data_IF_862732827822
#
_entry.id   IF_862732827822
#
_cell.length_a   1.000
_cell.length_b   1.000
_cell.length_c   1.000
_cell.angle_alpha   90.00
_cell.angle_beta   90.00
_cell.angle_gamma   90.00
#
_symmetry.space_group_name_H-M   'P 1'
#
loop_
_entity.id
_entity.type
_entity.pdbx_description
1 polymer ?
#
# COMPACT_ATOMS: atom_id res chain seq x y z
N UNK A 1 0.17 -21.30 -32.84
CA UNK A 1 0.48 -22.02 -31.75
C UNK A 1 1.47 -20.67 -31.17
N UNK A 2 0.44 -19.46 -31.40
CA UNK A 2 1.67 -18.11 -30.38
C UNK A 2 0.64 -17.82 -29.33
N UNK A 3 0.72 -18.08 -28.13
CA UNK A 3 0.30 -17.04 -26.67
C UNK A 3 1.44 -16.28 -26.91
N UNK A 4 1.22 -15.05 -27.21
CA UNK A 4 1.84 -13.65 -27.39
C UNK A 4 1.69 -13.71 -25.66
N UNK A 5 2.92 -13.55 -25.20
CA UNK A 5 2.96 -12.50 -24.06
C UNK A 5 2.86 -11.10 -24.04
N UNK A 6 1.82 -10.93 -22.59
CA UNK A 6 1.31 -9.61 -23.08
C UNK A 6 2.68 -9.40 -21.85
N UNK A 7 3.29 -7.95 -22.02
CA UNK A 7 4.36 -7.21 -21.05
C UNK A 7 3.84 -6.94 -19.59
N UNK A 8 2.57 -7.31 -19.22
CA UNK A 8 2.09 -7.33 -17.84
C UNK A 8 2.36 -8.36 -16.86
N UNK A 9 2.55 -9.22 -17.85
CA UNK A 9 3.02 -10.78 -17.78
C UNK A 9 4.91 -11.03 -17.50
N UNK A 10 5.09 -10.21 -18.30
CA UNK A 10 6.69 -10.50 -18.02
C UNK A 10 7.17 -9.57 -16.61
N UNK A 11 6.50 -8.33 -16.29
CA UNK A 11 6.31 -7.54 -15.21
C UNK A 11 5.91 -8.55 -14.25
N UNK A 12 4.99 -9.09 -13.96
CA UNK A 12 4.86 -10.19 -12.78
C UNK A 12 5.62 -11.21 -12.59
N UNK A 13 6.35 -11.69 -14.08
CA UNK A 13 7.52 -12.69 -13.76
C UNK A 13 8.61 -12.34 -12.93
N UNK A 14 8.85 -10.92 -13.47
CA UNK A 14 10.52 -10.01 -12.54
C UNK A 14 9.68 -9.42 -11.34
N UNK A 15 8.92 -9.45 -10.68
CA UNK A 15 8.55 -8.79 -9.24
C UNK A 15 8.99 -10.40 -8.14
N UNK A 16 9.51 -10.07 -7.37
CA UNK A 16 9.55 -10.88 -6.25
C UNK A 16 7.55 -10.91 -6.00
N UNK A 17 7.44 -12.13 -5.17
CA UNK A 17 5.90 -12.36 -4.96
C UNK A 17 5.63 -11.52 -3.73
N UNK A 18 4.27 -10.52 -4.27
CA UNK A 18 4.13 -10.01 -2.92
C UNK A 18 2.76 -10.84 -2.11
N UNK A 19 2.99 -10.68 -1.17
CA UNK A 19 2.02 -11.43 -0.23
C UNK A 19 0.73 -10.50 -0.37
N UNK A 20 0.50 -9.56 -0.64
CA UNK A 20 -0.95 -9.07 -1.33
C UNK A 20 -1.45 -9.49 -2.35
N UNK A 21 -1.00 -9.85 -3.16
CA UNK A 21 -1.50 -10.22 -4.78
C UNK A 21 -2.62 -12.04 -4.20
N UNK A 22 -3.74 -11.48 -4.11
CA UNK A 22 -4.39 -12.44 -4.47
C UNK A 22 -4.76 -13.91 -5.18
N UNK A 23 -4.03 -13.69 -6.43
CA UNK A 23 -3.89 -14.22 -7.42
C UNK A 23 -2.84 -15.30 -7.47
N UNK A 24 -1.91 -14.99 -6.14
CA UNK A 24 -1.08 -16.08 -6.10
C UNK A 24 -1.71 -16.98 -5.13
N UNK A 25 -0.95 -18.28 -4.50
CA UNK A 25 -1.71 -18.88 -3.43
C UNK A 25 -1.27 -19.42 -2.01
N UNK A 26 -1.93 -19.86 -1.24
CA UNK A 26 -1.79 -18.96 -0.04
C UNK A 26 -0.23 -19.43 0.78
N UNK A 27 0.30 -20.70 -0.08
CA UNK A 27 1.52 -20.66 -0.21
C UNK A 27 2.73 -19.82 -0.31
N UNK A 28 2.40 -19.43 -1.53
CA UNK A 28 3.49 -18.58 -1.83
C UNK A 28 3.67 -17.21 -1.64
N UNK A 29 2.40 -17.28 -0.80
CA UNK A 29 1.87 -15.27 -0.24
C UNK A 29 2.65 -15.93 1.20
N UNK A 30 2.37 -16.57 1.87
CA UNK A 30 3.27 -17.41 3.17
C UNK A 30 4.67 -17.05 3.39
N UNK A 31 5.11 -17.61 2.11
CA UNK A 31 6.49 -18.10 1.59
C UNK A 31 7.10 -16.80 1.34
N UNK A 32 6.24 -15.33 0.58
CA UNK A 32 6.74 -14.02 0.79
C UNK A 32 6.73 -13.53 2.02
N UNK A 33 5.98 -13.98 2.37
CA UNK A 33 6.18 -12.95 4.12
C UNK A 33 7.46 -13.81 4.87
N UNK A 34 7.63 -15.11 4.72
CA UNK A 34 8.76 -15.60 5.39
C UNK A 34 10.01 -15.32 4.76
N UNK A 35 10.13 -14.85 3.91
CA UNK A 35 11.29 -14.39 3.07
C UNK A 35 11.61 -12.61 3.82
N UNK A 36 10.39 -11.98 4.42
CA UNK A 36 10.48 -10.49 4.55
C UNK A 36 10.90 -10.94 6.17
N UNK A 37 10.34 -11.81 6.69
CA UNK A 37 11.04 -12.41 8.21
C UNK A 37 12.36 -12.30 8.14
N UNK A 38 12.72 -13.07 7.54
CA UNK A 38 14.27 -13.43 7.27
C UNK A 38 15.24 -12.61 7.02
N UNK A 39 15.06 -11.75 6.09
CA UNK A 39 15.50 -10.26 5.99
C UNK A 39 15.88 -9.82 6.82
N UNK A 40 16.97 -10.29 8.08
CA UNK A 40 17.68 -9.54 8.88
C UNK A 40 18.89 -9.59 8.65
N UNK A 41 19.67 -8.06 8.98
CA UNK A 41 21.57 -8.45 8.68
C UNK A 41 21.80 -7.44 10.32
N UNK A 42 22.60 -8.27 10.66
CA UNK A 42 23.25 -7.75 12.13
C UNK A 42 24.40 -6.90 11.62
N UNK A 43 24.68 -5.90 12.89
CA UNK A 43 26.06 -5.35 12.20
C UNK A 43 26.60 -5.66 13.63
N UNK A 44 27.96 -6.25 12.84
CA UNK A 44 28.90 -6.71 14.01
C UNK A 44 29.76 -5.61 15.08
N UNK A 45 29.08 -4.55 14.68
CA UNK A 45 29.65 -3.17 15.79
C UNK A 45 28.80 -3.12 17.02
N UNK A 46 27.43 -3.20 16.75
CA UNK A 46 26.29 -3.21 17.64
C UNK A 46 26.75 -4.13 18.41
N UNK A 47 26.98 -4.08 20.03
CA UNK A 47 27.30 -5.15 20.95
C UNK A 47 25.80 -5.93 20.98
N UNK A 48 26.17 -7.12 20.99
CA UNK A 48 24.91 -8.17 21.72
C UNK A 48 24.01 -7.94 22.33
N UNK A 49 24.60 -7.38 23.43
CA UNK A 49 23.44 -6.63 24.66
C UNK A 49 22.03 -5.89 24.07
N UNK A 50 22.70 -5.34 23.02
CA UNK A 50 22.03 -4.09 22.26
C UNK A 50 20.76 -4.59 21.84
N UNK A 51 21.33 -5.83 21.29
CA UNK A 51 20.17 -6.48 20.26
C UNK A 51 18.94 -7.37 21.11
N UNK A 52 19.54 -7.61 22.33
CA UNK A 52 18.74 -9.00 23.44
C UNK A 52 17.85 -7.68 24.07
N UNK A 53 18.11 -6.57 24.27
CA UNK A 53 17.46 -5.98 24.76
C UNK A 53 15.71 -5.48 23.78
N UNK A 54 16.58 -5.44 22.74
CA UNK A 54 15.76 -4.73 21.28
C UNK A 54 14.71 -5.67 21.30
N UNK A 55 14.99 -7.01 21.30
CA UNK A 55 14.23 -8.28 20.88
C UNK A 55 12.94 -8.31 22.00
N UNK A 56 13.26 -7.78 23.06
CA UNK A 56 12.22 -8.00 23.79
C UNK A 56 10.85 -6.90 23.54
N UNK A 57 10.94 -5.74 23.31
CA UNK A 57 10.27 -5.28 22.39
C UNK A 57 9.57 -5.79 21.04
N UNK A 58 10.59 -5.89 20.38
CA UNK A 58 10.45 -6.81 19.17
C UNK A 58 8.98 -7.52 19.39
N UNK A 59 9.26 -8.77 20.25
CA UNK A 59 8.43 -9.62 20.88
C UNK A 59 6.99 -9.06 21.08
N UNK A 60 7.15 -7.95 21.99
CA UNK A 60 5.92 -7.26 22.71
C UNK A 60 5.07 -6.55 21.67
N UNK A 61 5.80 -6.23 20.48
CA UNK A 61 5.48 -5.64 18.97
C UNK A 61 4.53 -6.50 18.75
N UNK A 62 5.10 -8.11 18.05
CA UNK A 62 4.62 -9.20 17.59
C UNK A 62 3.17 -9.46 18.19
N UNK A 63 3.29 -9.30 19.63
CA UNK A 63 2.51 -9.74 20.48
C UNK A 63 0.98 -8.65 19.95
N UNK A 64 1.75 -7.28 20.25
CA UNK A 64 0.34 -6.38 19.79
C UNK A 64 -0.11 -6.75 18.55
N UNK A 65 0.27 -6.93 17.81
CA UNK A 65 -0.01 -7.00 16.47
C UNK A 65 -1.09 -7.77 16.27
N UNK A 66 -0.87 -9.12 17.03
CA UNK A 66 -1.86 -10.65 16.94
C UNK A 66 -2.57 -10.04 17.65
N UNK A 67 -2.62 -8.99 18.60
CA UNK A 67 -3.96 -8.58 19.40
C UNK A 67 -4.93 -7.86 18.32
N UNK A 68 -4.43 -6.89 17.39
CA UNK A 68 -5.00 -6.16 16.70
C UNK A 68 -5.50 -7.01 15.43
N UNK A 69 -5.49 -8.54 15.57
CA UNK A 69 -5.74 -9.13 14.01
C UNK A 69 -4.78 -8.52 13.05
N UNK A 70 -3.96 -7.96 13.08
CA UNK A 70 -2.76 -7.90 11.97
C UNK A 70 -1.76 -8.98 11.76
N UNK A 71 -2.37 -10.77 10.98
CA UNK A 71 -1.69 -11.68 11.24
C UNK A 71 -0.40 -11.83 10.71
N UNK A 72 -0.42 -10.59 9.53
CA UNK A 72 0.60 -11.07 8.51
C UNK A 72 2.11 -9.91 8.79
N UNK A 73 1.75 -8.82 9.60
CA UNK A 73 2.87 -8.16 10.39
C UNK A 73 3.17 -9.29 11.54
N UNK A 74 2.67 -9.72 12.47
CA UNK A 74 2.39 -10.57 13.20
C UNK A 74 3.43 -11.71 13.17
N UNK A 75 3.13 -12.55 11.99
CA UNK A 75 3.91 -13.31 11.38
C UNK A 75 5.63 -12.91 11.23
N UNK A 76 5.71 -11.90 9.78
CA UNK A 76 6.79 -10.90 9.50
C UNK A 76 7.87 -10.61 11.20
N UNK A 77 7.42 -10.33 12.24
CA UNK A 77 7.64 -9.96 13.60
C UNK A 77 8.67 -11.00 14.26
N UNK A 78 7.42 -12.23 14.77
CA UNK A 78 7.86 -13.71 15.02
C UNK A 78 8.63 -14.27 14.39
N UNK A 79 8.86 -14.38 12.76
CA UNK A 79 10.07 -14.73 12.18
C UNK A 79 11.39 -13.88 12.06
N UNK A 80 11.12 -12.54 11.95
CA UNK A 80 12.32 -11.60 12.29
C UNK A 80 13.09 -12.18 13.27
N UNK A 81 12.33 -12.43 14.19
CA UNK A 81 12.79 -12.27 16.15
C UNK A 81 13.33 -13.87 15.84
N UNK A 82 12.71 -14.59 15.79
CA UNK A 82 13.21 -16.07 15.45
C UNK A 82 15.01 -16.02 14.57
N UNK A 83 14.78 -15.44 13.19
CA UNK A 83 15.81 -15.20 12.11
C UNK A 83 17.16 -14.40 12.98
N UNK A 84 16.66 -13.68 13.66
CA UNK A 84 17.75 -12.58 14.51
C UNK A 84 18.36 -13.48 15.69
N UNK A 85 17.83 -14.18 16.73
CA UNK A 85 18.17 -14.44 17.61
C UNK A 85 18.37 -16.13 17.56
N UNK A 86 18.06 -17.13 16.63
CA UNK A 86 18.68 -18.56 16.24
C UNK A 86 19.68 -18.34 15.23
N UNK A 87 19.21 -17.61 14.16
CA UNK A 87 20.20 -17.99 13.03
C UNK A 87 21.21 -16.80 13.07
N UNK A 88 21.28 -15.14 12.99
CA UNK A 88 22.06 -14.50 12.96
C UNK A 88 23.47 -13.55 14.02
N UNK A 89 22.37 -13.69 15.28
CA UNK A 89 23.15 -13.36 16.53
C UNK A 89 24.03 -13.83 17.01
N UNK A 90 23.63 -15.30 17.01
CA UNK A 90 25.09 -16.53 17.33
C UNK A 90 25.99 -16.51 16.40
N UNK A 91 26.20 -15.85 14.85
CA UNK A 91 27.17 -15.78 14.40
C UNK A 91 28.08 -14.27 14.92
N UNK A 92 27.37 -13.37 15.56
CA UNK A 92 27.99 -12.01 16.19
C UNK A 92 29.31 -12.33 16.99
N UNK A 93 30.68 -11.51 16.72
CA UNK A 93 31.86 -11.77 17.04
C UNK A 93 32.09 -11.41 18.69
N UNK A 94 30.99 -10.98 19.42
CA UNK A 94 30.90 -10.62 20.83
C UNK A 94 30.10 -11.41 21.50
N UNK A 95 29.34 -12.74 20.82
CA UNK A 95 28.54 -13.72 21.01
C UNK A 95 28.35 -14.15 22.19
N UNK A 96 29.59 -14.72 22.13
CA UNK A 96 30.31 -15.95 23.51
C UNK A 96 30.17 -15.00 24.75
N UNK A 97 31.23 -13.59 24.94
CA UNK A 97 31.14 -13.25 25.59
C UNK A 97 30.29 -12.17 26.64
N UNK A 98 28.89 -12.22 25.62
CA UNK A 98 27.73 -11.33 26.15
C UNK A 98 26.70 -12.77 27.37
N UNK A 99 27.04 -11.99 28.08
CA UNK A 99 25.93 -12.96 29.50
C UNK A 99 25.35 -11.39 29.77
N UNK A 100 24.16 -11.51 29.38
CA UNK A 100 22.99 -10.51 30.09
C UNK A 100 21.86 -11.44 30.29
N UNK A 101 20.99 -10.48 31.23
CA UNK A 101 19.84 -11.36 31.71
C UNK A 101 18.69 -11.39 31.04
N UNK A 102 18.54 -10.37 29.93
CA UNK A 102 17.67 -10.62 28.62
C UNK A 102 17.92 -11.47 27.62
N UNK A 103 19.23 -12.44 27.78
CA UNK A 103 19.36 -13.35 27.37
C UNK A 103 18.56 -14.69 27.95
N UNK A 104 18.29 -14.81 29.00
CA UNK A 104 17.68 -16.12 29.09
C UNK A 104 16.33 -15.43 28.91
N UNK A 105 15.59 -14.20 29.06
CA UNK A 105 14.09 -14.16 28.66
C UNK A 105 14.08 -14.17 27.44
N UNK A 106 14.77 -13.95 26.11
CA UNK A 106 14.64 -14.33 25.10
C UNK A 106 14.70 -15.47 24.80
N UNK A 107 15.44 -16.46 25.30
CA UNK A 107 15.70 -17.82 25.17
C UNK A 107 14.84 -18.49 25.67
N UNK A 108 13.77 -18.14 26.70
CA UNK A 108 12.58 -18.25 27.16
C UNK A 108 11.35 -18.07 26.06
N UNK A 109 11.29 -16.72 25.45
CA UNK A 109 10.50 -16.56 24.82
C UNK A 109 10.45 -17.08 23.13
N UNK A 110 11.27 -17.12 22.78
CA UNK A 110 11.49 -17.93 21.81
C UNK A 110 10.77 -19.28 21.75
N UNK A 111 11.15 -20.14 22.85
CA UNK A 111 10.69 -21.35 23.25
C UNK A 111 8.93 -21.60 23.40
N UNK A 112 8.81 -20.82 24.57
CA UNK A 112 7.28 -20.47 25.22
C UNK A 112 6.03 -19.08 23.92
N UNK A 113 6.71 -19.01 22.84
CA UNK A 113 5.94 -17.86 22.80
C UNK A 113 6.42 -17.97 21.28
N UNK A 114 7.47 -17.45 20.35
CA UNK A 114 7.57 -17.34 19.24
C UNK A 114 7.48 -18.50 18.17
N UNK A 115 7.96 -19.41 18.72
CA UNK A 115 7.71 -20.43 17.50
C UNK A 115 6.54 -21.16 17.90
N UNK A 116 5.57 -21.58 18.84
CA UNK A 116 4.40 -21.76 19.02
C UNK A 116 3.15 -20.80 17.78
N UNK A 117 3.60 -19.48 18.51
CA UNK A 117 2.72 -18.30 17.62
C UNK A 117 3.16 -18.31 16.54
N UNK A 118 4.51 -18.11 15.83
CA UNK A 118 4.61 -18.47 14.67
C UNK A 118 3.93 -19.85 14.01
N UNK A 119 3.94 -20.93 14.10
CA UNK A 119 2.98 -21.99 13.86
C UNK A 119 1.88 -21.86 13.77
N UNK A 120 0.79 -21.21 14.99
CA UNK A 120 -0.34 -20.58 14.99
C UNK A 120 -0.95 -19.46 13.80
N UNK A 121 -0.39 -19.01 13.50
CA UNK A 121 0.20 -17.44 12.90
C UNK A 121 -0.37 -18.34 10.97
N UNK A 122 0.86 -19.00 10.68
CA UNK A 122 1.04 -19.61 9.28
C UNK A 122 -0.39 -20.46 9.25
N UNK A 123 -0.69 -20.86 10.21
CA UNK A 123 -2.10 -21.88 9.45
C UNK A 123 -3.32 -20.99 9.55
N UNK A 124 -3.42 -19.83 10.47
CA UNK A 124 -4.59 -18.93 10.30
C UNK A 124 -4.07 -17.89 8.69
N UNK A 125 -2.93 -17.92 8.55
CA UNK A 125 -2.62 -17.34 7.29
C UNK A 125 -3.21 -18.26 6.29
N UNK A 126 -2.55 -19.21 6.04
CA UNK A 126 -2.92 -20.12 5.01
C UNK A 126 -4.41 -20.19 4.55
N UNK A 127 -5.14 -20.30 6.06
CA UNK A 127 -6.62 -20.19 5.67
C UNK A 127 -7.21 -19.00 5.28
N UNK A 128 -6.65 -18.09 6.03
CA UNK A 128 -7.18 -16.72 5.20
C UNK A 128 -6.74 -16.57 3.61
N UNK A 129 -5.59 -16.49 3.38
CA UNK A 129 -4.97 -16.50 1.74
C UNK A 129 -5.93 -17.56 0.96
N UNK A 130 -6.12 -19.07 1.29
CA UNK A 130 -6.71 -19.89 1.06
C UNK A 130 -8.05 -18.88 0.93
N UNK A 131 -9.04 -18.76 1.45
CA UNK A 131 -10.45 -17.94 1.38
C UNK A 131 -10.22 -16.59 0.18
N UNK A 132 -9.47 -16.02 0.29
CA UNK A 132 -8.74 -15.18 -0.49
C UNK A 132 -9.11 -15.42 -2.59
N UNK A 133 -7.88 -16.53 -1.70
CA UNK A 133 -7.78 -17.14 -3.25
C UNK A 133 -8.80 -17.69 -4.14
N UNK A 134 -9.74 -18.70 -3.52
CA UNK A 134 -10.97 -19.35 -3.84
C UNK A 134 -11.70 -18.19 -4.11
N UNK A 135 -11.47 -16.93 -3.31
CA UNK A 135 -13.09 -15.59 -3.87
C UNK A 135 -12.04 -14.85 -5.22
N UNK A 136 -10.88 -14.60 -5.33
CA UNK A 136 -10.54 -14.45 -6.51
C UNK A 136 -11.04 -15.25 -8.06
N UNK A 137 -10.39 -16.59 -7.59
CA UNK A 137 -11.11 -17.45 -8.40
C UNK A 137 -12.56 -17.69 -8.82
N UNK A 138 -13.20 -17.37 -7.94
CA UNK A 138 -14.73 -17.25 -8.31
C UNK A 138 -15.05 -16.09 -9.31
N UNK A 139 -14.80 -14.96 -8.27
CA UNK A 139 -15.10 -13.97 -9.60
C UNK A 139 -14.17 -13.70 -10.66
N UNK A 140 -12.93 -14.42 -10.91
CA UNK A 140 -12.72 -14.60 -12.38
C UNK A 140 -13.61 -15.65 -13.57
N UNK A 141 -14.17 -16.60 -12.50
CA UNK A 141 -15.40 -17.54 -13.36
C UNK A 141 -16.46 -16.83 -14.07
N UNK A 142 -16.92 -16.10 -12.77
CA UNK A 142 -18.42 -15.15 -13.17
C UNK A 142 -17.79 -14.13 -14.16
N UNK A 143 -16.48 -13.54 -14.26
CA UNK A 143 -16.37 -12.71 -15.20
C UNK A 143 -16.26 -13.57 -16.56
N UNK A 144 -15.74 -14.59 -16.59
CA UNK A 144 -15.28 -15.13 -18.20
C UNK A 144 -16.70 -15.63 -18.46
N UNK A 145 -17.63 -16.15 -17.58
CA UNK A 145 -18.88 -16.55 -17.79
C UNK A 145 -20.02 -15.10 -18.49
N UNK A 146 -19.71 -14.08 -17.99
CA UNK A 146 -20.48 -13.38 -18.40
C UNK A 146 -20.14 -12.69 -20.06
N UNK A 147 -19.18 -12.81 -20.09
CA UNK A 147 -18.29 -12.06 -21.31
C UNK A 147 -19.05 -13.22 -22.69
N UNK A 148 -18.42 -14.54 -21.99
CA UNK A 148 -18.75 -15.77 -22.90
C UNK A 148 -20.49 -15.76 -23.26
N UNK A 149 -21.34 -15.31 -22.26
CA UNK A 149 -22.80 -15.54 -22.52
C UNK A 149 -23.10 -14.36 -23.48
N UNK A 150 -22.36 -13.11 -23.42
CA UNK A 150 -22.40 -11.88 -24.34
C UNK A 150 -22.29 -12.07 -25.69
N UNK A 151 -21.51 -12.78 -25.80
CA UNK A 151 -20.60 -13.30 -27.11
C UNK A 151 -21.63 -14.25 -27.91
N UNK A 152 -22.12 -15.49 -27.23
CA UNK A 152 -23.10 -16.24 -27.35
C UNK A 152 -24.65 -15.70 -27.94
N UNK A 153 -25.06 -14.69 -27.08
CA UNK A 153 -26.51 -13.74 -27.20
C UNK A 153 -26.27 -13.23 -28.44
N UNK A 154 -25.21 -12.35 -29.04
CA UNK A 154 -25.10 -11.56 -30.44
C UNK A 154 -24.93 -11.98 -31.26
N UNK A 155 -24.25 -13.41 -31.32
CA UNK A 155 -24.08 -14.55 -32.75
C UNK A 155 -25.70 -15.14 -32.64
N UNK A 156 -26.44 -15.36 -31.71
CA UNK A 156 -27.81 -16.50 -32.01
C UNK A 156 -28.96 -14.87 -32.17
N UNK A 157 -28.82 -13.66 -32.34
CA UNK A 157 -29.41 -12.70 -32.06
C UNK A 157 -29.63 -12.09 -33.80
N UNK A 158 -27.73 -12.34 -34.36
CA UNK A 158 -27.60 -11.83 -35.46
C UNK A 158 -27.75 -13.13 -36.71
N UNK A 159 -27.96 -14.49 -36.08
CA UNK A 159 -28.17 -15.73 -36.94
C UNK A 159 -29.74 -15.56 -36.92
N UNK A 160 -30.57 -14.74 -36.04
CA UNK A 160 -32.22 -14.89 -36.10
C UNK A 160 -32.85 -14.28 -37.09
N UNK A 161 -32.03 -12.32 -37.19
CA UNK A 161 -32.12 -11.58 -38.14
C UNK A 161 -31.64 -11.89 -39.06
N UNK A 162 -30.69 -12.46 -39.69
CA UNK A 162 -30.35 -13.37 -41.11
C UNK A 162 -31.26 -13.75 -41.48
N UNK A 163 -31.78 -15.25 -40.63
CA UNK A 163 -33.22 -15.74 -41.05
C UNK A 163 -34.43 -15.09 -41.82
N UNK A 164 -34.94 -14.47 -40.55
CA UNK A 164 -35.71 -13.25 -41.11
C UNK A 164 -35.92 -12.94 -42.08
N UNK A 165 -34.85 -12.27 -42.56
CA UNK A 165 -34.23 -10.98 -43.56
C UNK A 165 -34.28 -12.40 -45.38
N UNK A 166 -33.73 -13.69 -45.01
CA UNK A 166 -34.12 -14.27 -45.74
C UNK A 166 -35.32 -14.83 -46.26
N UNK A 167 -35.92 -15.03 -45.19
CA UNK A 167 -37.36 -15.47 -45.37
C UNK A 167 -38.39 -14.99 -46.02
N UNK A 168 -38.27 -13.27 -45.60
CA UNK A 168 -38.73 -12.17 -45.88
C UNK A 168 -38.42 -11.99 -47.79
N UNK A 169 -37.00 -11.71 -48.18
CA UNK A 169 -36.65 -12.50 -49.86
C UNK A 169 -37.46 -13.48 -50.14
N UNK A 170 -37.55 -14.22 -50.00
CA UNK A 170 -38.32 -15.72 -50.26
C UNK A 170 -39.63 -15.43 -50.45
N UNK A 171 -40.00 -14.79 -49.33
CA UNK A 171 -41.63 -14.63 -49.66
C UNK A 171 -42.02 -13.28 -51.03
N UNK A 172 -40.57 -12.35 -50.48
CA UNK A 172 -41.32 -11.34 -51.92
C UNK A 172 -41.08 -12.30 -53.47
N UNK A 173 -39.93 -12.92 -53.46
CA UNK A 173 -39.41 -13.22 -54.81
C UNK A 173 -40.70 -14.28 -55.30
N UNK A 174 -41.47 -15.13 -54.11
CA UNK A 174 -42.78 -16.02 -54.33
C UNK A 174 -43.83 -14.74 -54.91
N UNK A 175 -44.09 -13.75 -54.20
CA UNK A 175 -44.86 -12.84 -54.50
C UNK A 175 -44.78 -12.45 -56.02
N UNK A 176 -43.16 -11.88 -56.37
CA UNK A 176 -42.70 -11.39 -58.19
C UNK A 176 -43.26 -12.37 -59.11
N UNK A 177 -42.68 -13.89 -58.67
CA UNK A 177 -42.91 -14.74 -59.44
C UNK A 177 -44.56 -15.33 -59.75
N UNK A 178 -45.63 -15.33 -58.90
CA UNK A 178 -47.00 -14.85 -58.90
C UNK A 178 -47.40 -13.89 -59.73
N UNK A 179 -46.86 -12.67 -59.33
CA UNK A 179 -46.79 -11.28 -60.16
C UNK A 179 -46.49 -11.99 -61.41
N UNK A 180 -45.61 -11.85 -62.23
CA UNK A 180 -45.26 -12.13 -63.43
C UNK A 180 -45.79 -13.06 -64.15
N UNK A 181 -46.37 -14.19 -63.62
CA UNK A 181 -47.13 -15.20 -63.83
C UNK A 181 -48.76 -14.38 -64.30
N UNK A 182 -48.71 -13.82 -64.04
CA UNK A 182 -50.26 -12.89 -63.81
C UNK A 182 -50.32 -12.34 -65.24
N UNK A 183 -49.05 -11.06 -64.89
CA UNK A 183 -48.93 -9.99 -66.37
C UNK A 183 -48.45 -10.88 -67.57
N UNK A 184 -47.69 -12.26 -67.20
CA UNK A 184 -47.67 -12.47 -68.79
C UNK A 184 -48.91 -13.95 -69.11
N UNK A 185 -50.41 -13.88 -68.71
CA UNK A 185 -51.36 -14.39 -68.86
C UNK A 185 -52.22 -13.07 -69.42
N UNK A 186 -52.36 -11.87 -68.95
CA UNK A 186 -53.09 -10.81 -68.82
C UNK A 186 -52.18 -10.42 -70.73
N UNK A 187 -50.83 -10.49 -70.71
CA UNK A 187 -50.35 -10.02 -72.19
C UNK A 187 -50.97 -11.11 -72.93
N UNK A 188 -50.77 -12.20 -72.90
CA UNK A 188 -51.45 -13.48 -73.86
C UNK A 188 -53.02 -13.37 -74.25
N UNK A 189 -53.74 -12.26 -73.02
CA UNK A 189 -55.31 -12.65 -73.66
C UNK A 189 -55.54 -10.84 -73.87
N UNK A 190 -54.41 -10.00 -74.07
CA UNK A 190 -54.29 -8.77 -74.89
C UNK A 190 -53.73 -8.60 -76.00
N UNK A 191 -52.92 -9.83 -76.84
CA UNK A 191 -52.42 -10.19 -77.81
C UNK A 191 -53.21 -10.88 -78.56
N UNK A 192 -54.34 -11.83 -77.66
CA UNK A 192 -55.41 -11.95 -78.23
C UNK A 192 -56.57 -11.84 -79.25
N UNK A 193 -57.09 -10.64 -77.94
CA UNK A 193 -57.87 -9.18 -78.31
C UNK A 193 -57.42 -8.36 -79.79
N UNK A 194 -56.28 -8.06 -79.05
CA UNK A 194 -55.72 -7.31 -80.54
C UNK A 194 -55.47 -7.87 -81.82
N UNK A 195 -55.32 -9.30 -82.15
CA UNK A 195 -55.69 -9.76 -82.96
C UNK A 195 -57.03 -9.64 -83.89
N UNK A 196 -57.81 -9.36 -83.10
CA UNK A 196 -59.28 -8.81 -83.57
C UNK A 196 -59.92 -7.40 -84.37
N UNK A 197 -58.43 -6.28 -83.42
CA UNK A 197 -58.80 -4.72 -83.82
C UNK A 197 -57.94 -4.40 -84.78
N UNK A 198 -56.83 -5.31 -85.20
CA UNK A 198 -56.14 -5.03 -86.41
C UNK A 198 -56.37 -4.23 -87.43
N UNK A 199 -57.70 -4.18 -87.65
CA UNK A 199 -58.66 -3.39 -89.24
C UNK A 199 -58.82 -2.09 -88.56
N UNK A 200 -58.35 -1.29 -88.36
CA UNK A 200 -58.65 0.19 -88.27
C UNK A 200 -57.35 1.07 -88.27
N UNK A 201 -56.36 1.56 -89.31
CA UNK A 201 -55.89 3.12 -89.72
C UNK A 201 -55.02 3.56 -88.81
N UNK A 202 -54.31 4.40 -89.53
CA UNK A 202 -52.65 5.05 -88.89
C UNK A 202 -52.74 6.40 -88.73
N UNK A 203 -51.34 7.33 -88.58
CA UNK A 203 -50.71 7.46 -87.34
C UNK A 203 -50.79 9.21 -87.66
N UNK A 204 -50.07 9.39 -86.03
CA UNK A 204 -48.97 10.38 -85.63
C UNK A 204 -48.06 10.32 -84.62
N UNK A 205 -46.87 11.63 -84.92
CA UNK A 205 -45.96 11.49 -84.69
C UNK A 205 -45.96 11.97 -83.04
N UNK A 206 -44.56 12.15 -82.57
CA UNK A 206 -43.86 13.04 -82.09
C UNK A 206 -43.20 12.92 -80.78
N UNK A 207 -41.48 13.21 -80.83
CA UNK A 207 -40.17 13.51 -80.25
C UNK A 207 -40.18 13.83 -78.58
N UNK A 208 -39.37 13.26 -77.92
CA UNK A 208 -38.52 14.54 -77.04
C UNK A 208 -38.36 14.05 -75.16
N UNK A 209 -37.65 13.30 -75.04
CA UNK A 209 -36.44 13.70 -74.41
C UNK A 209 -36.24 14.78 -73.02
N UNK A 210 -35.71 14.92 -72.45
CA UNK A 210 -34.36 14.97 -71.66
C UNK A 210 -34.45 15.52 -70.49
N UNK A 211 -33.24 14.57 -70.05
CA UNK A 211 -32.54 15.31 -69.06
C UNK A 211 -31.86 16.21 -68.91
N UNK A 212 -31.90 16.99 -68.11
CA UNK A 212 -30.21 17.29 -67.38
C UNK A 212 -29.60 18.44 -66.63
N UNK A 213 -28.89 18.26 -65.45
CA UNK A 213 -27.98 19.02 -65.31
C UNK A 213 -28.69 20.49 -64.72
N UNK A 214 -28.16 21.58 -63.62
CA UNK A 214 -26.65 20.73 -62.75
C UNK A 214 -26.53 21.85 -61.86
N UNK A 215 -25.84 22.62 -60.86
CA UNK A 215 -24.54 22.67 -60.70
C UNK A 215 -24.31 22.70 -59.11
N UNK A 216 -22.61 23.03 -59.27
CA UNK A 216 -22.03 23.09 -58.03
C UNK A 216 -22.07 24.65 -57.14
N UNK A 217 -21.91 23.92 -55.67
CA UNK A 217 -20.98 25.23 -54.44
C UNK A 217 -20.93 26.97 -54.32
N UNK A 218 -21.48 27.17 -53.25
CA UNK A 218 -20.45 27.60 -52.31
C UNK A 218 -20.59 28.19 -50.68
N UNK A 219 -20.36 27.26 -50.30
CA UNK A 219 -19.56 28.10 -48.60
C UNK A 219 -20.51 29.11 -47.72
N UNK A 220 -20.72 28.43 -46.70
CA UNK A 220 -20.69 28.91 -44.98
C UNK A 220 -21.31 30.38 -44.58
N UNK A 221 -22.35 30.00 -43.49
CA UNK A 221 -22.41 30.71 -42.46
C UNK A 221 -23.20 29.88 -41.55
N UNK A 222 -22.42 29.84 -40.07
CA UNK A 222 -22.79 29.35 -38.69
C UNK A 222 -23.46 30.53 -38.25
N UNK A 223 -25.15 30.19 -37.47
CA UNK A 223 -24.45 30.15 -35.70
C UNK A 223 -25.71 28.93 -35.43
N UNK A 224 -24.92 28.15 -34.38
CA UNK A 224 -25.08 28.06 -32.70
C UNK A 224 -26.79 27.38 -32.50
N UNK A 225 -26.52 25.98 -31.87
CA UNK A 225 -27.46 25.57 -30.94
C UNK A 225 -26.99 25.08 -29.70
N UNK A 226 -27.00 25.10 -28.96
CA UNK A 226 -27.38 24.11 -27.51
C UNK A 226 -27.81 22.81 -27.80
N UNK A 227 -27.14 22.15 -26.99
CA UNK A 227 -27.12 20.80 -25.99
C UNK A 227 -26.06 19.90 -25.62
N UNK A 228 -26.38 19.82 -23.86
CA UNK A 228 -25.45 19.53 -22.99
C UNK A 228 -25.05 18.14 -23.16
N UNK A 229 -23.86 17.99 -23.40
CA UNK A 229 -23.56 16.26 -22.30
C UNK A 229 -23.41 15.77 -21.03
N UNK A 230 -24.36 15.02 -21.35
CA UNK A 230 -24.20 13.41 -19.96
C UNK A 230 -22.63 13.34 -19.82
N UNK A 231 -22.11 13.11 -18.46
CA UNK A 231 -21.18 12.64 -17.78
C UNK A 231 -21.54 11.06 -17.74
N UNK A 232 -21.01 10.11 -17.91
CA UNK A 232 -21.26 8.86 -17.85
C UNK A 232 -20.84 8.74 -16.25
N UNK A 233 -22.08 7.78 -15.94
CA UNK A 233 -21.72 7.35 -14.47
C UNK A 233 -21.01 6.05 -14.96
N UNK A 234 -20.16 5.55 -14.16
CA UNK A 234 -19.55 4.33 -13.79
C UNK A 234 -19.39 3.74 -12.44
N UNK A 235 -20.24 3.04 -11.77
CA UNK A 235 -20.33 2.71 -10.59
C UNK A 235 -19.33 1.67 -9.72
N UNK A 236 -19.29 1.51 -8.30
CA UNK A 236 -18.94 0.50 -7.80
C UNK A 236 -17.10 1.36 -6.90
N UNK A 237 -17.57 1.90 -5.92
CA UNK A 237 -16.55 2.23 -4.62
C UNK A 237 -16.91 1.01 -3.67
N UNK A 238 -16.33 -0.22 -3.75
CA UNK A 238 -16.62 -1.18 -2.80
C UNK A 238 -14.91 -1.72 -3.09
N UNK A 239 -14.49 -1.85 -1.84
CA UNK A 239 -12.84 -2.23 -1.47
C UNK A 239 -12.17 -1.62 -1.58
N UNK A 240 -12.25 0.10 -1.15
CA UNK A 240 -11.23 1.23 -0.31
C UNK A 240 -10.89 1.26 1.28
N UNK A 241 -11.23 -0.06 1.75
CA UNK A 241 -11.67 0.04 3.07
C UNK A 241 -10.19 -0.58 4.27
N UNK A 242 -9.26 -0.79 3.44
CA UNK A 242 -7.85 -0.97 4.02
C UNK A 242 -6.54 0.00 3.94
N UNK A 243 -6.78 0.83 3.16
CA UNK A 243 -5.36 1.78 1.99
C UNK A 243 -5.20 3.48 2.76
N UNK A 244 -6.39 3.56 3.51
CA UNK A 244 -6.16 5.46 4.12
C UNK A 244 -5.28 5.41 4.85
N UNK A 245 -4.19 4.95 4.83
CA UNK A 245 -3.68 5.18 6.50
C UNK A 245 -1.54 5.61 6.23
N UNK A 246 -1.49 4.98 5.21
CA UNK A 246 0.20 5.27 5.00
C UNK A 246 0.61 6.25 4.52
N UNK A 247 1.91 6.78 4.96
CA UNK A 247 1.98 8.58 4.47
C UNK A 247 3.80 8.04 4.68
N UNK A 248 4.07 7.63 3.27
CA UNK A 248 5.43 6.95 2.72
C UNK A 248 5.79 5.72 3.12
N UNK A 249 4.67 5.04 3.12
CA UNK A 249 4.63 3.49 3.30
C UNK A 249 4.95 3.11 4.96
N UNK A 250 4.72 4.40 5.75
CA UNK A 250 5.10 4.02 7.29
C UNK A 250 3.73 4.42 8.22
N UNK A 251 2.90 3.42 8.96
CA UNK A 251 2.13 4.00 9.93
C UNK A 251 1.85 5.40 10.65
N UNK A 252 0.86 5.87 10.72
CA UNK A 252 0.98 7.46 11.30
C UNK A 252 1.11 7.22 12.99
N UNK A 253 2.22 8.25 13.50
CA UNK A 253 2.44 8.19 14.66
C UNK A 253 1.76 9.66 14.95
N UNK A 254 0.79 9.40 16.34
CA UNK A 254 -0.21 10.72 16.57
C UNK A 254 0.53 11.04 18.00
N UNK A 255 0.70 12.31 17.91
CA UNK A 255 1.72 13.07 19.18
C UNK A 255 0.83 13.88 19.92
N UNK A 256 0.61 14.13 21.32
CA UNK A 256 -0.27 14.63 21.79
C UNK A 256 0.10 15.77 22.05
N UNK A 257 -0.77 17.19 21.98
CA UNK A 257 -0.05 18.32 21.69
C UNK A 257 0.74 18.90 23.05
N UNK A 258 0.00 18.62 23.92
CA UNK A 258 0.48 18.76 25.29
C UNK A 258 2.11 17.97 25.81
N UNK A 259 2.29 17.20 24.82
CA UNK A 259 3.91 16.63 25.12
C UNK A 259 5.08 17.06 25.53
N UNK A 260 5.23 17.87 24.17
CA UNK A 260 6.64 18.33 24.52
C UNK A 260 6.60 19.72 25.11
N UNK A 261 5.46 20.86 25.71
CA UNK A 261 5.21 21.34 26.67
C UNK A 261 5.18 21.10 27.89
N UNK A 262 4.74 19.52 28.28
CA UNK A 262 5.09 18.84 29.63
C UNK A 262 6.32 18.28 29.35
N UNK A 263 7.26 18.29 28.66
CA UNK A 263 8.58 17.55 28.51
C UNK A 263 8.92 18.86 29.07
N UNK A 264 9.48 19.58 28.70
CA UNK A 264 9.94 21.14 28.77
C UNK A 264 9.97 21.69 30.20
N UNK A 265 8.82 21.46 30.86
CA UNK A 265 8.30 22.05 32.26
C UNK A 265 9.31 21.29 33.00
N UNK A 266 9.47 19.83 32.85
CA UNK A 266 9.79 18.95 33.71
C UNK A 266 11.89 19.10 33.09
N UNK A 267 11.85 19.32 32.34
CA UNK A 267 13.42 19.81 31.58
C UNK A 267 14.18 20.85 32.38
N UNK A 268 13.00 21.52 32.77
CA UNK A 268 13.25 23.29 32.95
C UNK A 268 14.42 23.40 33.60
N UNK A 269 14.73 22.57 34.74
CA UNK A 269 16.08 23.04 35.76
C UNK A 269 17.74 22.79 34.72
N UNK A 270 16.99 21.73 33.84
CA UNK A 270 18.26 21.33 33.28
C UNK A 270 18.98 22.27 32.25
N UNK A 271 17.65 22.69 31.20
CA UNK A 271 17.69 23.62 30.31
C UNK A 271 18.22 24.90 30.73
N UNK A 272 17.86 25.48 31.66
CA UNK A 272 18.04 26.66 32.55
C UNK A 272 19.98 26.74 32.39
N UNK A 273 20.40 25.26 33.30
CA UNK A 273 21.88 25.09 33.37
C UNK A 273 22.54 24.83 32.11
N UNK A 274 21.97 24.71 31.07
CA UNK A 274 22.52 24.27 29.67
C UNK A 274 22.54 22.81 29.82
N UNK A 275 22.18 22.04 30.62
CA UNK A 275 22.17 21.12 30.11
C UNK A 275 21.20 20.00 29.13
N UNK A 276 21.41 18.86 28.73
CA UNK A 276 20.39 18.06 27.56
C UNK A 276 19.56 17.24 29.02
N UNK A 277 18.17 17.22 28.59
CA UNK A 277 17.31 16.10 28.97
C UNK A 277 16.82 15.22 28.16
N UNK A 278 17.03 13.81 28.40
CA UNK A 278 16.10 13.00 27.22
C UNK A 278 15.48 12.29 28.07
N UNK A 279 14.18 11.62 26.97
CA UNK A 279 13.46 11.16 27.35
C UNK A 279 12.78 10.06 26.70
N UNK A 280 12.15 8.91 26.83
CA UNK A 280 11.78 7.45 25.97
C UNK A 280 10.15 8.17 25.71
N UNK A 281 9.83 7.89 24.49
CA UNK A 281 8.33 8.22 23.86
C UNK A 281 7.85 6.42 23.81
N UNK A 282 6.83 6.41 24.70
CA UNK A 282 6.04 5.34 25.00
C UNK A 282 4.56 5.59 24.39
N UNK A 283 4.03 4.35 24.34
CA UNK A 283 2.63 4.22 23.19
C UNK A 283 2.11 2.89 23.00
N UNK A 284 1.02 3.03 22.53
CA UNK A 284 0.43 1.37 21.93
C UNK A 284 -0.10 1.83 20.44
N UNK A 285 -0.01 0.64 19.75
CA UNK A 285 -0.34 0.57 18.62
C UNK A 285 -2.12 0.59 19.09
N UNK A 286 -3.01 1.43 17.98
CA UNK A 286 -4.47 1.16 17.66
C UNK A 286 -5.03 1.27 16.47
N UNK A 287 -5.94 0.70 15.94
CA UNK A 287 -6.42 0.93 14.88
C UNK A 287 -4.85 1.54 13.38
N UNK A 288 -4.08 0.69 13.15
CA UNK A 288 -3.05 0.88 12.73
C UNK A 288 -2.38 2.12 13.15
N UNK A 289 -2.97 2.53 14.19
CA UNK A 289 -1.74 4.09 14.18
C UNK A 289 -0.92 3.82 15.66
N UNK A 290 -0.04 4.24 15.41
CA UNK A 290 0.55 4.60 16.54
C UNK A 290 -0.09 5.90 17.49
N UNK A 291 0.07 5.50 18.75
CA UNK A 291 -0.21 6.82 20.06
C UNK A 291 0.32 7.00 20.80
N UNK A 292 1.14 7.90 21.27
CA UNK A 292 2.00 8.14 22.02
C UNK A 292 0.99 8.64 23.45
N UNK A 293 1.06 8.03 24.30
CA UNK A 293 0.60 8.52 25.49
C UNK A 293 1.63 8.47 26.50
N UNK A 294 2.96 8.43 26.70
CA UNK A 294 3.52 8.29 27.87
C UNK A 294 5.32 9.06 27.11
N UNK A 295 5.68 9.90 28.06
CA UNK A 295 7.03 10.06 27.97
C UNK A 295 7.95 9.66 29.44
N UNK A 296 8.95 8.53 29.16
CA UNK A 296 9.16 8.33 30.59
C UNK A 296 10.84 9.13 30.13
N UNK A 297 10.90 9.29 31.53
CA UNK A 297 12.90 10.15 31.84
C UNK A 297 13.25 9.33 32.70
N UNK A 298 14.07 8.64 32.09
CA UNK A 298 14.76 7.40 32.97
C UNK A 298 16.15 8.28 33.75
N UNK A 299 16.27 7.92 34.75
CA UNK A 299 17.80 8.49 35.25
C UNK A 299 18.70 8.32 34.32
N UNK A 300 19.58 9.21 34.13
CA UNK A 300 20.45 9.38 33.14
C UNK A 300 21.86 10.49 33.20
N UNK A 301 22.66 10.89 33.13
CA UNK A 301 24.31 11.25 32.79
C UNK A 301 24.52 12.51 31.83
N UNK A 302 24.02 13.54 31.79
CA UNK A 302 23.45 14.62 30.62
C UNK A 302 25.42 15.47 30.72
N UNK A 303 25.41 16.30 29.70
CA UNK A 303 25.64 17.35 30.04
C UNK A 303 25.13 18.42 28.68
N UNK A 304 26.44 19.65 28.22
CA UNK A 304 25.39 20.75 26.82
C UNK A 304 25.53 19.89 25.90
N UNK A 305 25.61 18.59 25.10
CA UNK A 305 25.97 17.99 24.00
C UNK A 305 25.70 16.50 23.99
N UNK A 306 25.33 16.07 24.89
CA UNK A 306 24.74 15.09 25.26
C UNK A 306 23.92 14.82 26.46
N UNK A 307 23.54 13.50 26.33
CA UNK A 307 22.20 12.73 27.81
C UNK A 307 22.45 11.05 27.14
N UNK A 308 22.70 9.96 28.48
CA UNK A 308 22.97 9.26 28.42
C UNK A 308 22.16 8.37 29.40
N UNK A 309 21.32 7.81 28.62
CA UNK A 309 20.24 6.92 29.55
C UNK A 309 20.88 5.57 30.83
N UNK A 310 20.53 6.08 32.12
CA UNK A 310 21.01 4.84 33.30
C UNK A 310 19.94 3.90 33.74
N UNK A 311 20.33 3.02 34.11
CA UNK A 311 19.23 2.23 34.40
C UNK A 311 18.21 1.94 34.03
N UNK A 312 18.28 1.37 32.52
CA UNK A 312 17.59 0.90 31.92
C UNK A 312 16.61 -0.21 31.57
N UNK A 313 17.08 -0.83 33.13
CA UNK A 313 15.98 -1.95 34.03
C UNK A 313 14.72 -1.80 34.25
N UNK A 314 14.62 -0.50 34.72
CA UNK A 314 13.95 0.32 35.17
C UNK A 314 12.90 0.65 34.35
N UNK A 315 12.98 1.34 33.50
CA UNK A 315 12.54 1.87 32.07
C UNK A 315 11.80 0.75 31.40
N UNK A 316 12.60 -0.94 31.16
CA UNK A 316 11.80 -1.78 30.75
C UNK A 316 10.88 -2.35 31.57
N UNK A 317 11.13 -2.10 32.88
CA UNK A 317 10.03 -3.07 33.56
C UNK A 317 8.81 -2.52 33.62
N UNK A 318 8.84 -0.95 33.66
CA UNK A 318 7.59 -0.18 33.54
C UNK A 318 6.99 -0.08 32.16
N UNK A 319 7.24 0.23 31.36
CA UNK A 319 6.94 -0.59 29.85
C UNK A 319 6.47 -2.30 29.82
N UNK A 320 7.05 -2.82 30.47
CA UNK A 320 6.39 -4.06 30.21
C UNK A 320 4.77 -4.50 31.19
N UNK A 321 5.10 -3.97 32.50
CA UNK A 321 3.80 -3.53 33.38
C UNK A 321 3.02 -2.89 32.64
N UNK A 322 2.88 -2.20 31.96
CA UNK A 322 2.24 -1.51 31.06
C UNK A 322 2.21 -1.72 29.90
N UNK A 323 2.30 -2.65 29.11
CA UNK A 323 2.12 -2.59 27.70
C UNK A 323 2.89 -1.78 26.70
N UNK A 324 3.44 -1.18 26.98
CA UNK A 324 3.66 0.07 26.45
C UNK A 324 5.31 0.12 25.29
N UNK A 325 4.85 0.80 24.09
CA UNK A 325 6.08 0.45 22.77
C UNK A 325 6.70 1.55 22.74
N UNK A 326 8.58 1.07 22.55
CA UNK A 326 9.03 2.36 22.27
C UNK A 326 8.74 2.68 20.78
N UNK A 327 8.12 4.17 20.91
CA UNK A 327 8.03 4.72 19.77
C UNK A 327 8.99 5.70 19.25
N UNK A 328 9.65 6.06 19.78
CA UNK A 328 10.70 7.45 19.82
C UNK A 328 11.43 7.74 20.98
N UNK A 329 12.02 8.82 20.81
CA UNK A 329 12.82 9.37 22.05
C UNK A 329 13.13 10.90 21.62
N UNK A 330 12.72 12.06 23.08
CA UNK A 330 12.75 13.68 22.93
C UNK A 330 13.53 13.93 23.56
N UNK A 331 14.42 14.70 23.73
CA UNK A 331 15.54 15.43 23.72
C UNK A 331 15.62 16.65 24.02
N UNK A 332 16.28 17.82 25.04
CA UNK A 332 16.09 18.90 24.62
C UNK A 332 17.66 19.51 24.25
N UNK A 333 17.97 20.57 23.53
CA UNK A 333 18.82 21.60 22.99
C UNK A 333 18.92 22.84 23.57
N UNK A 334 19.36 22.96 24.66
CA UNK A 334 19.20 23.90 25.68
C UNK A 334 19.81 25.22 24.77
N UNK A 335 20.76 25.37 23.94
CA UNK A 335 21.21 26.70 23.37
C UNK A 335 20.99 26.42 21.74
N UNK A 336 21.33 25.27 21.36
CA UNK A 336 21.29 25.01 19.91
C UNK A 336 20.30 24.88 19.23
N UNK A 337 20.11 24.67 17.85
CA UNK A 337 18.74 25.13 17.08
C UNK A 337 18.33 23.44 17.20
N UNK A 338 17.03 23.50 16.75
CA UNK A 338 16.13 21.92 16.51
C UNK A 338 17.08 21.28 14.91
N UNK A 339 18.01 20.15 15.25
CA UNK A 339 18.60 19.56 14.20
C UNK A 339 18.91 18.14 15.05
N UNK A 340 18.96 16.99 14.15
CA UNK A 340 20.12 15.92 14.80
C UNK A 340 21.31 15.64 14.76
N UNK A 341 22.02 15.77 15.86
CA UNK A 341 23.56 15.66 16.19
C UNK A 341 24.22 14.81 16.08
N UNK A 342 25.39 14.47 15.63
CA UNK A 342 26.22 13.51 15.08
C UNK A 342 25.95 12.16 16.15
N UNK A 343 25.90 12.38 17.54
CA UNK A 343 25.17 11.55 18.58
C UNK A 343 23.88 11.26 18.70
N UNK A 344 22.88 12.03 18.13
CA UNK A 344 21.59 11.62 17.89
C UNK A 344 21.11 11.04 16.66
N UNK A 345 22.27 10.87 15.85
CA UNK A 345 21.83 10.13 14.47
C UNK A 345 21.84 8.96 14.91
N UNK A 346 23.10 8.49 15.13
CA UNK A 346 23.56 6.93 15.82
C UNK A 346 22.89 6.48 17.09
N UNK A 347 21.90 7.35 18.00
CA UNK A 347 21.11 7.23 18.97
C UNK A 347 20.10 6.42 18.28
N UNK A 348 19.16 7.30 16.81
CA UNK A 348 18.23 7.23 16.64
C UNK A 348 18.16 6.13 15.37
N UNK A 349 19.41 5.88 14.88
CA UNK A 349 19.56 4.80 14.02
C UNK A 349 19.46 3.43 14.49
N UNK A 350 19.44 3.31 15.82
CA UNK A 350 19.40 1.77 16.50
C UNK A 350 17.58 2.04 16.85
N UNK A 351 17.07 3.11 17.25
CA UNK A 351 15.43 3.11 17.16
C UNK A 351 14.78 2.78 15.90
N UNK A 352 14.96 3.42 14.90
CA UNK A 352 14.57 3.24 13.47
C UNK A 352 14.98 2.23 13.04
N UNK A 353 15.89 1.37 12.84
CA UNK A 353 15.70 -0.01 12.73
C UNK A 353 15.03 -1.01 13.28
N UNK A 354 14.83 -0.94 14.48
CA UNK A 354 13.73 -1.71 15.38
C UNK A 354 12.26 -1.46 14.76
N UNK A 355 12.35 -0.20 14.74
CA UNK A 355 10.60 -0.07 14.36
C UNK A 355 11.03 1.36 13.33
N UNK A 356 10.10 1.24 11.91
CA UNK A 356 10.94 2.25 10.72
C UNK A 356 9.91 3.27 10.91
N UNK A 357 8.86 3.40 11.66
CA UNK A 357 7.87 4.44 12.60
C UNK A 357 8.65 5.74 13.44
N UNK A 358 9.47 5.03 13.72
CA UNK A 358 10.44 5.16 15.31
C UNK A 358 10.70 7.19 15.01
N UNK A 359 10.29 8.00 16.07
CA UNK A 359 10.88 9.33 15.33
C UNK A 359 11.53 10.51 16.63
N UNK A 360 12.15 11.18 16.62
CA UNK A 360 13.29 11.60 17.20
C UNK A 360 12.96 13.39 17.51
N UNK A 361 12.00 13.46 18.78
CA UNK A 361 11.82 14.78 19.08
C UNK A 361 12.80 16.00 19.64
N UNK A 362 13.11 16.71 19.13
CA UNK A 362 14.20 17.60 19.37
C UNK A 362 13.61 18.96 19.83
N UNK A 363 13.63 19.72 21.46
CA UNK A 363 13.06 20.59 21.73
C UNK A 363 14.22 21.38 21.64
N UNK A 364 13.48 22.63 20.93
CA UNK A 364 14.86 23.73 21.04
C UNK A 364 14.14 25.21 22.17
N UNK A 365 14.53 25.24 23.15
CA UNK A 365 13.48 25.75 23.99
C UNK A 365 14.35 27.57 23.42
N UNK A 366 15.63 27.57 23.70
CA UNK A 366 16.36 28.86 23.51
C UNK A 366 15.79 29.92 22.13
N UNK A 367 15.17 28.75 21.05
CA UNK A 367 15.16 29.02 19.57
C UNK A 367 13.49 28.95 19.44
N UNK A 368 12.82 28.79 20.45
CA UNK A 368 11.05 28.34 20.25
C UNK A 368 10.68 27.48 19.38
N UNK A 369 11.60 26.68 19.34
CA UNK A 369 11.54 25.77 18.03
C UNK A 369 11.39 24.18 18.78
N UNK A 370 10.66 23.30 17.58
CA UNK A 370 10.93 21.76 17.99
C UNK A 370 10.84 21.39 16.53
N UNK A 371 11.41 20.38 16.85
CA UNK A 371 11.48 19.28 15.41
C UNK A 371 11.19 17.84 15.59
N UNK A 372 10.36 17.32 14.69
CA UNK A 372 10.62 15.69 14.70
C UNK A 372 11.08 15.46 13.05
N UNK A 373 11.97 14.57 13.83
CA UNK A 373 13.26 13.71 12.78
C UNK A 373 12.88 12.68 12.74
N UNK A 374 13.75 11.58 11.16
CA UNK A 374 13.76 10.30 11.16
C UNK A 374 14.54 10.13 10.27
N UNK A 375 16.02 9.59 10.38
CA UNK A 375 16.82 9.04 9.13
C UNK A 375 15.90 8.74 7.70
N UNK A 376 17.16 9.83 7.02
CA UNK A 376 16.76 9.14 5.86
C UNK A 376 16.96 7.37 5.00
N UNK A 377 17.06 6.71 4.23
CA UNK A 377 17.84 5.64 3.59
C UNK A 377 18.83 5.63 3.86
N UNK A 378 19.93 6.52 3.11
CA UNK A 378 21.17 7.11 3.14
C UNK A 378 21.37 7.47 4.82
N UNK A 379 21.15 7.75 5.28
CA UNK A 379 21.04 8.25 7.05
C UNK A 379 21.10 6.68 7.73
N UNK A 380 20.25 6.25 7.60
CA UNK A 380 20.30 4.69 7.96
C UNK A 380 21.65 3.76 7.51
N UNK A 381 22.21 3.90 6.03
CA UNK A 381 22.80 3.21 5.58
C UNK A 381 24.50 4.07 6.07
N UNK A 382 24.77 5.32 6.05
CA UNK A 382 25.66 5.79 6.74
C UNK A 382 26.30 5.73 8.11
N UNK A 383 25.26 5.60 9.08
CA UNK A 383 25.00 5.47 10.49
C UNK A 383 25.46 4.19 10.93
N UNK A 384 25.26 3.10 10.16
CA UNK A 384 25.13 1.84 10.32
C UNK A 384 26.52 1.29 9.79
N UNK A 385 27.16 2.04 8.67
CA UNK A 385 28.59 2.09 8.56
C UNK A 385 29.51 2.90 9.03
N UNK A 386 29.54 3.60 10.32
CA UNK A 386 30.53 4.31 10.63
C UNK A 386 31.40 4.03 11.92
N UNK A 387 32.15 3.82 12.17
CA UNK A 387 32.83 3.28 12.93
C UNK A 387 33.86 4.23 13.76
N UNK A 388 33.55 5.41 13.54
CA UNK A 388 33.96 6.65 14.32
C UNK A 388 33.52 6.57 16.13
N UNK A 389 34.39 6.92 16.47
CA UNK A 389 34.57 7.31 18.08
C UNK A 389 34.14 8.35 18.57
N UNK A 390 33.71 8.67 20.15
CA UNK A 390 33.53 10.07 20.01
C UNK A 390 32.73 10.88 18.95
N UNK A 391 32.73 12.32 19.75
CA UNK A 391 31.68 13.24 18.85
C UNK A 391 32.35 13.48 17.61
N UNK A 392 32.25 13.45 16.06
CA UNK A 392 32.45 12.95 14.77
C UNK A 392 31.70 13.71 13.99
N UNK A 393 32.12 14.51 13.23
CA UNK A 393 31.36 14.73 11.91
C UNK A 393 30.94 13.81 10.97
N UNK A 394 29.37 13.93 10.34
CA UNK A 394 28.78 13.23 8.89
C UNK A 394 28.88 14.14 7.99
N UNK A 395 28.81 13.12 6.59
CA UNK A 395 28.06 14.01 5.03
C UNK A 395 26.93 14.60 5.72
N UNK A 396 26.96 16.01 4.76
CA UNK A 396 25.13 16.64 5.40
C UNK A 396 24.41 16.12 3.61
N UNK A 397 25.39 15.75 2.49
CA UNK A 397 24.81 15.69 1.60
C UNK A 397 25.49 14.59 0.97
N UNK A 398 24.28 13.09 0.61
CA UNK A 398 22.66 13.52 0.90
C UNK A 398 22.51 14.05 2.35
N UNK A 399 21.08 14.91 2.47
CA UNK A 399 20.58 14.80 3.80
C UNK A 399 20.07 13.39 4.37
N UNK A 400 21.37 13.09 5.60
CA UNK A 400 21.22 12.08 6.45
C UNK A 400 20.15 11.84 7.37
N UNK A 401 18.56 12.58 7.13
CA UNK A 401 17.49 13.38 8.06
C UNK A 401 16.66 13.91 7.37
N UNK A 402 15.38 14.21 7.61
CA UNK A 402 14.74 14.87 7.72
C UNK A 402 13.44 14.94 8.18
N UNK A 403 12.22 15.78 8.13
CA UNK A 403 11.35 15.59 8.98
C UNK A 403 10.35 14.65 9.04
N UNK A 404 10.08 13.64 9.58
CA UNK A 404 8.58 12.76 9.84
C UNK A 404 7.42 13.73 9.36
N UNK A 405 7.02 12.83 7.96
CA UNK A 405 5.83 13.20 7.23
C UNK A 405 4.82 12.44 7.90
N UNK A 406 4.83 11.69 8.57
CA UNK A 406 3.85 10.25 9.17
C UNK A 406 3.51 10.67 10.41
N UNK A 407 3.91 11.95 11.24
CA UNK A 407 3.14 12.45 12.50
C UNK A 407 1.80 13.13 12.42
N UNK A 408 1.28 13.03 12.85
CA UNK A 408 0.02 13.82 13.80
C UNK A 408 -0.12 14.27 14.62
N UNK A 409 -0.41 15.81 14.76
CA UNK A 409 -0.82 16.36 16.30
C UNK A 409 -1.88 16.08 16.76
N UNK A 410 -2.38 16.02 17.95
CA UNK A 410 -4.01 15.96 18.34
C UNK A 410 -3.72 16.04 19.70
N UNK A 411 -5.30 16.56 20.06
CA UNK A 411 -5.51 17.26 21.13
C UNK A 411 -6.10 15.98 22.19
N UNK A 412 -4.84 15.12 22.57
CA UNK A 412 -4.99 13.83 23.70
C UNK A 412 -4.04 14.69 24.69
N UNK A 413 -4.11 13.67 25.76
CA UNK A 413 -3.79 13.87 27.31
C UNK A 413 -1.74 12.75 27.49
N UNK A 414 -1.05 13.96 27.94
CA UNK A 414 0.20 12.91 27.68
C UNK A 414 0.01 12.43 29.14
N UNK A 415 1.07 11.42 29.60
CA UNK A 415 1.41 11.01 31.04
C UNK A 415 3.16 11.57 30.74
N UNK A 416 3.58 12.35 31.64
CA UNK A 416 5.37 12.48 31.82
C UNK A 416 5.26 11.90 33.08
N UNK A 417 6.48 11.04 32.80
CA UNK A 417 6.70 10.51 34.29
C UNK A 417 8.19 10.33 34.47
N UNK A 418 8.60 10.73 35.83
CA UNK A 418 9.89 10.85 35.77
C UNK A 418 10.25 10.16 36.92
N UNK A 419 11.66 8.92 36.31
CA UNK A 419 12.47 7.80 37.04
C UNK A 419 13.51 8.38 37.84
N UNK A 420 13.85 9.53 37.56
CA UNK A 420 15.81 10.48 37.87
C UNK A 420 15.62 9.90 38.97
#
# INVERSE_FOLDING_TARGET
MEQGFSFSTLKKLAAEPDHTDVSLTAAERVLALSKMGCSVEINEEITPRRYFRSGVEMERMAAVYLEEGSLENAYVLYNKFITLFVEKLPSHRDYRECSVPEKQVIMKKLQDVAFPRKDQLRKLLHEKFNKEHAAYLMSQSQAVVVDGCGQQLQRTSLVEQERLRVAQLRRMQMEAEQFRYFEDQLRRQELANRRDEAVAKVPEQTDGSCLSHSSKNHVRLDPNRNQPFLPSSKPAATLAGIHTQLVEDLRRVVIPRDLTYKFLLLADSNTARGIETCGVLCGKLTQNEFLLTHVVVPKQSAGPDYCDMENVEELFSFQDHHSLLTLGWIHTHPTQTAFLSSVDLHTHGSYQLMLPEAIAIVCSPKHNDTGVFRLTSSGMGEVARCRLKGFHPHSKDPPLFSICRHVVIKDLKTTVLDLR
#
